data_IF_565559629471
#
_entry.id   IF_565559629471
#
_cell.length_a   1.000
_cell.length_b   1.000
_cell.length_c   1.000
_cell.angle_alpha   90.00
_cell.angle_beta   90.00
_cell.angle_gamma   90.00
#
_symmetry.space_group_name_H-M   'P 1'
#
loop_
_entity.id
_entity.type
_entity.pdbx_description
1 polymer ?
#
# COMPACT_ATOMS: atom_id res chain seq x y z
N UNK A 1 -28.81 10.37 -2.73
CA UNK A 1 -27.85 11.12 -2.38
C UNK A 1 -26.61 11.29 -4.31
N UNK A 2 -26.87 12.70 -4.31
CA UNK A 2 -26.60 13.01 -5.19
C UNK A 2 -24.67 12.49 -5.72
N UNK A 3 -24.36 12.29 -6.75
CA UNK A 3 -22.86 11.74 -7.21
C UNK A 3 -22.17 13.29 -6.70
N UNK A 4 -22.92 14.55 -6.72
CA UNK A 4 -22.07 16.02 -6.80
C UNK A 4 -22.22 15.48 -5.36
N UNK A 5 -23.42 15.35 -4.59
CA UNK A 5 -22.74 15.87 -3.03
C UNK A 5 -21.91 14.57 -2.56
N UNK A 6 -21.40 13.05 -2.97
CA UNK A 6 -20.55 12.56 -3.10
C UNK A 6 -19.22 12.98 -2.97
N UNK A 7 -18.95 13.71 -4.23
CA UNK A 7 -17.75 14.00 -4.51
C UNK A 7 -17.11 15.57 -4.38
N UNK A 8 -17.98 16.53 -3.60
CA UNK A 8 -17.90 17.51 -2.64
C UNK A 8 -17.47 17.00 -1.30
N UNK A 9 -18.27 15.81 -0.87
CA UNK A 9 -17.81 15.19 0.69
C UNK A 9 -16.31 14.87 0.69
N UNK A 10 -16.11 13.92 -0.65
CA UNK A 10 -14.79 13.54 -0.99
C UNK A 10 -13.59 14.96 -1.12
N UNK A 11 -14.13 15.88 -2.07
CA UNK A 11 -12.81 16.92 -2.32
C UNK A 11 -12.71 17.34 -0.80
N UNK A 12 -13.87 18.17 -0.48
CA UNK A 12 -13.82 18.37 1.61
C UNK A 12 -12.80 17.58 2.43
N UNK A 13 -12.92 15.90 2.67
CA UNK A 13 -12.05 15.38 2.80
C UNK A 13 -10.97 15.36 2.57
N UNK A 14 -10.88 15.25 1.15
CA UNK A 14 -9.42 15.64 0.16
C UNK A 14 -8.66 16.50 0.70
N UNK A 15 -9.19 18.17 1.11
CA UNK A 15 -8.59 19.02 1.03
C UNK A 15 -8.21 18.74 2.51
N UNK A 16 -9.05 18.85 3.51
CA UNK A 16 -8.56 18.53 4.71
C UNK A 16 -7.21 17.68 5.15
N UNK A 17 -7.46 16.30 4.36
CA UNK A 17 -6.15 15.59 4.22
C UNK A 17 -4.88 16.42 3.74
N UNK A 18 -4.98 17.46 2.84
CA UNK A 18 -4.62 18.00 2.09
C UNK A 18 -3.57 18.71 3.06
N UNK A 19 -4.77 19.29 3.58
CA UNK A 19 -4.30 20.57 4.73
C UNK A 19 -3.24 19.90 5.71
N UNK A 20 -3.76 18.56 6.59
CA UNK A 20 -3.31 17.85 7.50
C UNK A 20 -1.39 17.44 7.72
N UNK A 21 -1.43 16.71 5.86
CA UNK A 21 -0.22 15.84 5.12
C UNK A 21 0.20 17.70 5.13
N UNK A 22 -0.04 18.77 4.59
CA UNK A 22 1.03 19.69 4.07
C UNK A 22 1.86 20.39 5.63
N UNK A 23 0.77 20.63 6.22
CA UNK A 23 1.68 20.92 7.74
C UNK A 23 2.64 20.10 8.02
N UNK A 24 2.17 18.48 8.06
CA UNK A 24 2.79 17.41 8.67
C UNK A 24 4.17 17.25 7.94
N UNK A 25 4.17 17.58 6.22
CA UNK A 25 5.47 17.96 5.60
C UNK A 25 6.57 18.59 6.18
N UNK A 26 5.38 19.90 6.53
CA UNK A 26 6.20 21.39 6.64
C UNK A 26 7.03 21.17 7.82
N UNK A 27 6.03 20.37 8.85
CA UNK A 27 7.04 20.26 10.19
C UNK A 27 8.06 19.32 10.41
N UNK A 28 7.90 18.02 9.96
CA UNK A 28 8.90 17.51 9.32
C UNK A 28 10.39 17.95 8.34
N UNK A 29 9.92 18.88 7.63
CA UNK A 29 11.11 19.44 6.77
C UNK A 29 11.56 20.95 8.28
N UNK A 30 10.64 21.26 8.58
CA UNK A 30 11.40 22.15 9.68
C UNK A 30 12.60 21.43 10.79
N UNK A 31 11.89 19.91 10.92
CA UNK A 31 12.28 19.43 12.36
C UNK A 31 13.69 18.52 11.70
N UNK A 32 13.61 18.58 10.50
CA UNK A 32 15.09 18.20 9.70
C UNK A 32 16.34 19.02 9.30
N UNK A 33 15.53 20.06 9.18
CA UNK A 33 16.17 21.72 8.71
C UNK A 33 16.93 21.77 10.37
N UNK A 34 16.22 21.82 11.53
CA UNK A 34 17.02 21.89 13.08
C UNK A 34 17.73 20.52 13.28
N UNK A 35 17.36 19.59 12.95
CA UNK A 35 18.59 18.46 13.45
C UNK A 35 19.73 18.53 12.38
N UNK A 36 20.01 18.90 11.28
CA UNK A 36 21.05 19.00 10.15
C UNK A 36 21.94 19.81 10.49
N UNK A 37 21.66 21.01 10.69
CA UNK A 37 22.21 22.70 10.14
C UNK A 37 22.28 22.99 8.93
N UNK A 38 22.05 22.30 8.32
CA UNK A 38 21.77 22.99 6.62
C UNK A 38 20.58 23.68 6.38
N UNK A 39 21.05 24.58 6.13
CA UNK A 39 19.78 26.26 5.94
C UNK A 39 19.87 25.86 3.95
N UNK A 40 20.26 25.02 3.50
CA UNK A 40 19.84 24.27 2.28
C UNK A 40 18.33 24.01 2.28
N UNK A 41 17.19 24.79 1.64
CA UNK A 41 16.05 23.75 1.49
C UNK A 41 16.25 22.96 0.61
N UNK A 42 15.74 21.42 1.14
CA UNK A 42 16.19 20.10 0.23
C UNK A 42 15.31 20.43 -0.59
N UNK A 43 15.18 20.94 -1.84
CA UNK A 43 14.37 20.78 -2.92
C UNK A 43 13.35 19.90 -3.39
N UNK A 44 12.37 20.00 -2.56
CA UNK A 44 11.30 19.15 -2.62
C UNK A 44 11.13 18.85 -4.19
N UNK A 45 11.89 18.89 -5.03
CA UNK A 45 11.14 19.10 -6.63
C UNK A 45 12.17 17.18 -6.83
N UNK A 46 12.69 16.91 -6.21
CA UNK A 46 13.67 15.44 -6.25
C UNK A 46 12.70 13.96 -5.27
N UNK A 47 11.62 14.18 -4.41
CA UNK A 47 11.47 13.75 -3.98
C UNK A 47 10.09 13.37 -4.11
N UNK A 48 9.62 12.13 -4.80
CA UNK A 48 8.58 11.30 -4.77
C UNK A 48 7.88 10.51 -4.36
N UNK A 49 6.79 10.88 -3.91
CA UNK A 49 6.13 10.08 -2.64
C UNK A 49 4.98 9.35 -3.57
N UNK A 50 5.44 7.91 -3.44
CA UNK A 50 4.10 6.80 -3.96
C UNK A 50 3.39 6.39 -3.22
N UNK A 51 1.50 6.93 -3.41
CA UNK A 51 0.57 6.32 -3.13
C UNK A 51 -0.15 5.09 -3.26
N UNK A 52 -0.17 4.31 -2.37
CA UNK A 52 -0.58 2.83 -2.47
C UNK A 52 -2.07 2.81 -1.94
N UNK A 53 -3.29 2.83 -3.14
CA UNK A 53 -4.39 2.99 -2.83
C UNK A 53 -5.29 1.72 -2.65
N UNK A 54 -6.20 1.51 -1.73
CA UNK A 54 -6.94 0.23 -1.32
C UNK A 54 -8.11 -0.01 -2.50
N UNK A 55 -8.37 -0.87 -1.89
CA UNK A 55 -10.26 -1.58 -2.70
C UNK A 55 -9.72 -1.90 -4.38
N UNK A 56 -8.64 -2.56 -4.71
CA UNK A 56 -8.46 -2.51 -6.20
C UNK A 56 -10.15 -2.93 -6.86
N UNK A 57 -10.85 -4.23 -6.33
CA UNK A 57 -11.92 -4.74 -6.70
C UNK A 57 -12.90 -4.09 -6.08
N UNK A 58 -12.69 -3.15 -4.89
CA UNK A 58 -14.18 -2.44 -4.38
C UNK A 58 -14.39 -1.22 -5.28
N UNK A 59 -13.17 -0.85 -5.82
CA UNK A 59 -13.61 0.96 -5.76
C UNK A 59 -13.66 1.19 -7.06
N UNK A 60 -13.33 -0.08 -8.29
CA UNK A 60 -13.39 -0.45 -9.89
C UNK A 60 -13.90 1.68 -10.52
N UNK A 61 -14.75 1.56 -10.21
CA UNK A 61 -15.95 2.81 -10.57
C UNK A 61 -14.95 4.45 -10.43
N UNK A 62 -14.95 3.98 -9.04
CA UNK A 62 -13.89 5.56 -8.43
C UNK A 62 -12.82 5.40 -9.47
N UNK A 63 -11.91 4.69 -9.28
CA UNK A 63 -10.70 4.59 -10.49
C UNK A 63 -10.68 4.54 -11.41
N UNK A 64 -11.41 3.96 -12.74
CA UNK A 64 -12.15 4.40 -13.69
C UNK A 64 -12.15 5.73 -13.67
N UNK A 65 -13.31 6.38 -13.27
CA UNK A 65 -13.28 8.30 -13.18
C UNK A 65 -12.07 8.79 -12.64
N UNK A 66 -11.20 8.41 -11.52
CA UNK A 66 -9.85 9.04 -11.19
C UNK A 66 -8.98 9.03 -11.94
N UNK A 67 -8.46 7.80 -12.36
CA UNK A 67 -7.74 8.05 -13.10
C UNK A 67 -7.03 8.35 -14.20
N UNK A 68 -8.28 8.88 -14.92
CA UNK A 68 -8.17 10.03 -16.26
C UNK A 68 -7.80 11.47 -16.07
N UNK A 69 -8.45 11.63 -14.30
CA UNK A 69 -8.14 13.06 -13.99
C UNK A 69 -6.82 12.75 -13.32
N UNK A 70 -6.38 12.11 -12.81
CA UNK A 70 -5.03 12.37 -12.36
C UNK A 70 -3.80 12.65 -13.42
N UNK A 71 -3.86 12.16 -14.24
CA UNK A 71 -3.12 11.73 -15.66
C UNK A 71 -3.25 13.27 -16.52
N UNK A 72 -4.57 13.54 -16.68
CA UNK A 72 -4.78 14.66 -17.89
C UNK A 72 -4.47 15.44 -17.18
N UNK A 73 -5.00 16.31 -15.27
CA UNK A 73 -4.98 17.47 -14.32
C UNK A 73 -4.07 17.57 -13.78
N UNK A 74 -2.80 17.22 -14.48
CA UNK A 74 -1.84 17.11 -13.29
C UNK A 74 -1.73 18.07 -12.31
N UNK A 75 -1.74 19.80 -12.59
CA UNK A 75 -1.81 20.80 -12.36
C UNK A 75 -2.95 21.14 -11.13
N UNK A 76 -3.38 20.11 -10.82
CA UNK A 76 -4.43 20.11 -9.38
C UNK A 76 -3.23 19.11 -8.30
N UNK A 77 -2.40 18.50 -8.71
CA UNK A 77 -1.63 17.34 -7.87
C UNK A 77 -0.33 18.05 -7.82
N UNK A 78 0.80 17.85 -6.72
CA UNK A 78 1.49 17.77 -6.30
C UNK A 78 2.87 17.00 -7.34
N UNK A 79 3.92 17.81 -7.94
CA UNK A 79 4.16 17.17 -8.90
C UNK A 79 5.34 15.96 -8.05
N UNK A 80 5.40 16.06 -6.58
CA UNK A 80 6.07 14.81 -6.31
C UNK A 80 5.03 13.88 -5.75
N UNK A 81 3.71 13.91 -6.18
CA UNK A 81 2.44 12.64 -5.59
C UNK A 81 2.71 11.70 -7.27
N UNK A 82 2.92 10.81 -6.81
CA UNK A 82 2.77 9.26 -7.61
C UNK A 82 1.58 8.18 -7.28
N UNK A 83 1.05 7.69 -8.38
CA UNK A 83 0.30 6.52 -7.94
C UNK A 83 1.55 5.27 -7.80
N UNK A 84 1.73 4.51 -6.52
CA UNK A 84 2.94 3.48 -6.56
C UNK A 84 2.07 1.91 -7.59
N UNK A 85 0.84 1.91 -6.17
CA UNK A 85 0.10 0.51 -6.65
C UNK A 85 -1.31 0.41 -6.45
N UNK A 86 -2.28 -0.05 -6.44
CA UNK A 86 -3.89 -0.42 -6.17
C UNK A 86 -3.55 -2.02 -5.58
N UNK A 87 -4.41 -1.30 -4.57
CA UNK A 87 -4.35 -3.02 -3.51
C UNK A 87 -5.37 -3.39 -3.37
N UNK A 88 -5.87 -5.15 -3.44
CA UNK A 88 -7.25 -5.81 -2.99
C UNK A 88 -6.90 -6.88 -3.08
N UNK A 89 -8.15 -7.61 -2.53
CA UNK A 89 -8.58 -9.48 -2.72
C UNK A 89 -9.97 -8.87 -2.72
N UNK A 90 -10.28 -10.00 -3.79
CA UNK A 90 -11.99 -10.49 -4.08
C UNK A 90 -12.09 -10.96 -2.24
N UNK A 91 -13.48 -10.71 -1.92
CA UNK A 91 -14.35 -11.37 -1.09
C UNK A 91 -14.37 -12.66 -0.61
N UNK A 92 -14.25 -13.42 -1.43
CA UNK A 92 -14.19 -15.06 -1.45
C UNK A 92 -12.92 -15.37 -1.63
N UNK A 93 -12.08 -15.02 -1.75
CA UNK A 93 -10.51 -15.17 -1.22
C UNK A 93 -9.76 -15.43 -0.29
N UNK A 94 -9.94 -17.28 0.19
CA UNK A 94 -9.53 -17.89 1.45
C UNK A 94 -7.92 -17.00 1.90
N UNK A 95 -7.36 -16.52 0.67
CA UNK A 95 -5.70 -16.06 1.53
C UNK A 95 -6.11 -14.12 1.64
N UNK A 96 -7.16 -14.21 1.10
CA UNK A 96 -7.18 -12.85 1.85
C UNK A 96 -7.49 -12.32 3.43
N UNK A 97 -8.46 -13.35 3.62
CA UNK A 97 -8.87 -13.20 5.49
C UNK A 97 -9.86 -12.67 5.80
N UNK A 98 -10.85 -13.29 4.86
CA UNK A 98 -12.33 -12.58 5.23
C UNK A 98 -12.57 -10.91 5.54
N UNK A 99 -11.94 -10.13 4.19
CA UNK A 99 -12.47 -8.90 4.38
C UNK A 99 -14.11 -8.73 3.49
N UNK A 100 -14.69 -7.79 4.06
CA UNK A 100 -15.84 -7.51 3.63
C UNK A 100 -15.69 -6.55 2.03
N UNK A 101 -16.03 -7.57 1.32
CA UNK A 101 -15.95 -6.63 -0.11
C UNK A 101 -17.34 -7.38 -1.15
N UNK A 102 -17.32 -6.90 -2.08
CA UNK A 102 -18.33 -6.98 -3.17
C UNK A 102 -18.20 -8.47 -4.03
N UNK A 103 -19.51 -9.22 -3.05
CA UNK A 103 -19.30 -10.36 -3.85
C UNK A 103 -19.06 -10.10 -5.34
N UNK A 104 -18.55 -11.38 -6.15
CA UNK A 104 -18.63 -11.53 -7.51
C UNK A 104 -17.86 -10.62 -8.29
N UNK A 105 -17.02 -9.56 -7.74
CA UNK A 105 -15.91 -8.70 -8.24
C UNK A 105 -15.41 -9.44 -9.72
N UNK A 106 -15.40 -9.44 -10.94
CA UNK A 106 -14.62 -10.08 -11.33
C UNK A 106 -12.93 -9.59 -11.14
N UNK A 107 -12.01 -10.10 -11.29
CA UNK A 107 -10.60 -9.57 -11.14
C UNK A 107 -10.17 -9.00 -12.10
N UNK A 108 -10.24 -9.31 -13.65
CA UNK A 108 -9.87 -8.84 -15.46
C UNK A 108 -10.43 -7.47 -15.51
N UNK A 109 -11.03 -6.88 -14.85
CA UNK A 109 -11.36 -5.71 -15.21
C UNK A 109 -10.63 -4.71 -14.37
N UNK A 110 -10.74 -5.24 -12.72
CA UNK A 110 -9.68 -4.69 -12.08
C UNK A 110 -8.05 -4.00 -12.14
N UNK A 111 -7.49 -5.34 -12.80
CA UNK A 111 -6.83 -5.46 -13.18
C UNK A 111 -6.04 -4.85 -14.53
N UNK A 112 -6.89 -4.79 -15.53
CA UNK A 112 -6.76 -4.23 -17.08
C UNK A 112 -6.78 -2.81 -16.68
N UNK A 113 -7.30 -2.43 -16.01
CA UNK A 113 -7.38 -0.77 -15.45
C UNK A 113 -6.15 -0.12 -14.58
N UNK A 114 -5.67 -0.96 -14.01
CA UNK A 114 -4.05 -0.83 -13.65
C UNK A 114 -2.99 -0.73 -14.59
N UNK A 115 -3.14 -1.84 -15.68
CA UNK A 115 -1.95 -1.77 -16.81
C UNK A 115 -2.27 -0.76 -17.92
N UNK A 116 -3.66 -0.15 -18.24
CA UNK A 116 -3.47 0.86 -18.87
C UNK A 116 -2.92 2.27 -18.74
N UNK A 117 -3.10 2.41 -17.20
CA UNK A 117 -1.90 3.20 -16.44
C UNK A 117 -0.70 3.20 -15.96
N UNK A 118 -0.39 2.06 -16.34
CA UNK A 118 1.04 1.99 -16.34
C UNK A 118 1.26 1.51 -14.13
N UNK A 119 0.10 1.37 -13.52
CA UNK A 119 0.19 1.10 -11.85
C UNK A 119 0.46 -0.43 -11.80
N UNK A 120 0.96 -0.55 -10.44
CA UNK A 120 1.40 -2.02 -10.05
C UNK A 120 0.13 -2.01 -9.56
N UNK A 121 -0.66 -3.61 -9.46
CA UNK A 121 -2.17 -4.32 -9.03
C UNK A 121 -1.04 -4.98 -8.22
N UNK A 122 -1.81 -4.92 -6.85
CA UNK A 122 -1.41 -6.11 -5.63
C UNK A 122 -2.95 -6.47 -5.26
N UNK A 123 -2.18 -7.84 -4.61
CA UNK A 123 -2.91 -8.67 -4.08
C UNK A 123 -2.83 -8.83 -2.16
N UNK A 124 -4.13 -8.74 -1.76
CA UNK A 124 -3.72 -8.91 -0.28
C UNK A 124 -4.47 -9.68 0.30
N UNK A 125 -3.05 -10.78 0.32
CA UNK A 125 -3.15 -11.80 1.46
C UNK A 125 -2.75 -12.09 2.79
N UNK A 126 -3.29 -11.23 3.64
CA UNK A 126 -3.41 -10.97 4.69
C UNK A 126 -3.87 -12.29 5.93
N UNK A 127 -4.30 -13.56 5.06
CA UNK A 127 -4.92 -14.19 6.41
C UNK A 127 -3.96 -14.46 7.12
N UNK A 128 -4.10 -14.74 8.82
CA UNK A 128 -2.88 -15.31 9.52
C UNK A 128 -3.05 -16.75 9.45
N UNK A 129 -4.26 -17.73 9.29
CA UNK A 129 -4.93 -18.85 10.01
C UNK A 129 -4.64 -19.67 8.64
N UNK A 130 -3.60 -19.51 7.79
CA UNK A 130 -3.63 -20.22 6.81
C UNK A 130 -2.87 -21.24 6.86
N UNK A 131 -3.04 -22.53 6.81
CA UNK A 131 -2.92 -24.10 6.79
C UNK A 131 -2.74 -24.72 5.23
N UNK A 132 -1.71 -26.04 5.41
CA UNK A 132 -1.51 -26.06 3.99
C UNK A 132 -1.85 -26.52 3.12
N UNK A 133 -2.98 -27.25 3.16
CA UNK A 133 -4.56 -27.79 2.65
C UNK A 133 -5.12 -26.28 1.62
N UNK A 134 -5.22 -25.38 2.11
CA UNK A 134 -5.28 -24.01 1.85
C UNK A 134 -4.39 -22.96 0.35
N UNK A 135 -3.14 -23.89 0.94
CA UNK A 135 -2.28 -23.44 -0.47
C UNK A 135 -2.54 -24.20 -1.67
N UNK A 136 -3.65 -25.04 -2.16
CA UNK A 136 -4.00 -25.15 -3.18
C UNK A 136 -5.29 -24.67 -3.48
N UNK A 137 -5.52 -23.92 -3.15
CA UNK A 137 -7.10 -23.01 -3.40
C UNK A 137 -6.80 -22.66 -4.89
N UNK A 138 -7.73 -22.88 -5.91
CA UNK A 138 -7.71 -23.25 -7.36
C UNK A 138 -7.70 -21.41 -7.75
N UNK A 139 -8.52 -20.58 -6.92
CA UNK A 139 -9.31 -19.18 -7.47
C UNK A 139 -7.94 -18.48 -7.04
N UNK A 140 -6.89 -18.65 -5.55
CA UNK A 140 -5.91 -17.93 -5.38
C UNK A 140 -5.24 -17.92 -5.93
N UNK A 141 -4.44 -18.94 -6.98
CA UNK A 141 -3.90 -19.33 -7.73
C UNK A 141 -3.77 -18.84 -8.98
N UNK A 142 -5.00 -18.85 -9.28
CA UNK A 142 -5.32 -18.35 -10.43
C UNK A 142 -5.33 -16.89 -10.48
N UNK A 143 -5.38 -15.78 -9.53
CA UNK A 143 -5.29 -14.55 -9.42
C UNK A 143 -3.91 -14.31 -9.71
N UNK A 144 -2.92 -15.71 -8.81
CA UNK A 144 -1.24 -15.24 -8.37
C UNK A 144 -0.69 -15.45 -10.41
N UNK A 145 -1.54 -16.33 -11.02
CA UNK A 145 -1.10 -16.38 -12.60
C UNK A 145 -1.55 -15.10 -13.31
N UNK A 146 -2.65 -14.82 -13.19
CA UNK A 146 -3.14 -13.47 -13.84
C UNK A 146 -2.30 -12.40 -13.73
N UNK A 147 -1.70 -12.03 -12.14
CA UNK A 147 -1.10 -10.71 -11.91
C UNK A 147 0.36 -11.35 -12.03
N UNK A 148 0.90 -12.34 -12.43
CA UNK A 148 2.66 -12.65 -12.43
C UNK A 148 2.65 -12.31 -14.41
N UNK A 149 1.75 -13.00 -14.92
CA UNK A 149 2.31 -12.99 -16.61
C UNK A 149 1.99 -11.66 -17.40
N UNK A 150 1.34 -11.16 -16.72
CA UNK A 150 1.06 -9.71 -17.04
C UNK A 150 1.78 -8.48 -15.98
N UNK A 151 3.16 -8.60 -16.30
CA UNK A 151 3.31 -7.72 -15.21
C UNK A 151 4.52 -6.50 -15.52
N UNK A 152 4.01 -5.89 -16.55
CA UNK A 152 4.36 -4.47 -17.21
C UNK A 152 3.25 -3.63 -16.59
N UNK A 153 3.79 -2.73 -15.49
CA UNK A 153 5.21 -2.55 -14.11
C UNK A 153 4.56 -4.02 -13.43
N UNK A 154 5.32 -4.30 -12.68
CA UNK A 154 5.70 -5.58 -11.72
C UNK A 154 4.73 -5.98 -10.91
N UNK A 155 3.87 -6.36 -10.47
CA UNK A 155 2.92 -6.56 -9.67
C UNK A 155 3.23 -7.97 -8.63
N UNK A 156 2.93 -7.48 -7.32
CA UNK A 156 2.97 -7.74 -6.21
C UNK A 156 2.21 -8.55 -5.28
N UNK A 157 2.46 -9.38 -4.10
CA UNK A 157 0.76 -9.33 -2.81
C UNK A 157 1.84 -8.77 -1.74
N UNK A 158 0.87 -8.74 -0.66
CA UNK A 158 0.77 -8.35 0.72
C UNK A 158 0.55 -9.21 1.34
N UNK A 159 1.25 -9.92 2.01
CA UNK A 159 1.42 -11.15 2.73
C UNK A 159 2.03 -11.23 4.33
N UNK A 160 1.19 -11.74 4.87
CA UNK A 160 1.14 -12.10 6.15
C UNK A 160 1.77 -13.07 6.69
N UNK A 161 1.32 -14.90 6.40
CA UNK A 161 1.78 -16.03 6.60
C UNK A 161 3.18 -16.01 6.00
N UNK A 162 3.95 -17.06 6.42
CA UNK A 162 5.32 -17.19 6.14
C UNK A 162 4.98 -18.38 5.25
N UNK A 163 3.72 -19.53 5.79
CA UNK A 163 3.86 -20.17 4.87
C UNK A 163 3.13 -20.10 3.10
N UNK A 164 2.69 -18.83 3.27
CA UNK A 164 2.08 -18.41 2.00
C UNK A 164 3.71 -18.02 1.36
N UNK A 165 4.70 -17.06 1.92
CA UNK A 165 5.37 -16.25 1.41
C UNK A 165 6.08 -17.27 0.74
N UNK A 166 6.53 -18.39 1.72
CA UNK A 166 7.55 -19.63 1.03
C UNK A 166 6.68 -20.14 -0.13
N UNK A 167 5.31 -20.29 -0.21
CA UNK A 167 4.80 -20.27 -1.74
C UNK A 167 4.69 -19.77 -2.89
N UNK A 168 4.54 -18.83 -2.69
CA UNK A 168 4.76 -17.91 -3.46
C UNK A 168 6.07 -17.73 -4.12
N UNK A 169 6.92 -17.41 -3.25
CA UNK A 169 8.34 -17.24 -3.58
C UNK A 169 8.60 -18.30 -4.60
N UNK A 170 8.41 -19.26 -4.77
CA UNK A 170 8.74 -20.60 -5.33
C UNK A 170 7.65 -20.73 -6.65
N UNK A 171 6.38 -20.44 -5.99
CA UNK A 171 5.09 -20.64 -7.19
C UNK A 171 5.02 -19.36 -8.77
N UNK A 172 5.50 -18.48 -8.07
CA UNK A 172 5.07 -16.66 -8.50
C UNK A 172 6.27 -16.08 -8.66
N UNK A 173 7.28 -16.36 -8.79
CA UNK A 173 8.91 -15.60 -8.39
C UNK A 173 8.98 -14.12 -9.20
N UNK A 174 8.04 -14.13 -10.43
CA UNK A 174 7.33 -12.81 -11.06
C UNK A 174 6.93 -11.76 -9.91
N UNK A 175 6.48 -12.01 -9.08
CA UNK A 175 5.60 -11.59 -8.09
C UNK A 175 6.46 -10.71 -7.26
N UNK A 176 6.71 -9.37 -6.99
CA UNK A 176 7.13 -9.02 -5.44
C UNK A 176 6.40 -8.92 -4.25
N UNK A 177 6.86 -8.98 -3.37
CA UNK A 177 6.59 -9.59 -1.98
C UNK A 177 6.73 -8.24 -1.07
N UNK A 178 5.36 -7.98 -0.52
CA UNK A 178 5.37 -6.80 0.83
C UNK A 178 4.84 -7.43 1.81
N UNK A 179 5.44 -7.17 2.96
CA UNK A 179 4.90 -7.65 4.20
C UNK A 179 3.90 -6.92 4.94
N UNK A 180 2.68 -7.59 5.30
CA UNK A 180 1.35 -6.90 5.63
C UNK A 180 1.50 -5.98 7.06
N UNK A 181 0.97 -5.07 7.00
CA UNK A 181 1.13 -4.41 8.60
C UNK A 181 0.07 -5.03 9.41
N UNK A 182 -0.97 -6.50 8.44
CA UNK A 182 -1.35 -7.19 9.93
C UNK A 182 -0.37 -7.85 10.65
N UNK A 183 1.14 -8.00 10.44
CA UNK A 183 2.23 -8.74 11.43
C UNK A 183 1.91 -7.78 12.51
N UNK A 184 1.69 -6.56 12.89
CA UNK A 184 1.36 -5.83 13.62
C UNK A 184 3.10 -5.26 14.60
N UNK A 185 4.03 -4.92 13.58
CA UNK A 185 5.30 -4.83 13.82
C UNK A 185 5.32 -3.72 14.81
N UNK A 186 5.25 -3.78 16.20
CA UNK A 186 5.45 -2.14 16.69
C UNK A 186 6.63 -2.28 17.36
N UNK A 187 7.31 -3.47 17.88
CA UNK A 187 8.58 -3.21 18.12
C UNK A 187 10.18 -2.81 17.31
N UNK A 188 10.91 -1.77 17.32
CA UNK A 188 11.46 -1.52 16.17
C UNK A 188 12.32 -2.56 15.87
N UNK A 189 13.04 -3.44 16.82
CA UNK A 189 14.08 -4.60 16.35
C UNK A 189 13.59 -5.54 15.38
N UNK A 190 12.43 -5.77 16.00
CA UNK A 190 11.34 -6.54 14.79
C UNK A 190 11.18 -6.18 13.50
N UNK A 191 10.74 -4.72 13.37
CA UNK A 191 10.64 -3.99 11.96
C UNK A 191 12.14 -4.54 11.34
N UNK A 192 13.46 -3.59 12.16
CA UNK A 192 14.55 -4.36 11.47
C UNK A 192 14.74 -4.97 10.73
N UNK A 193 14.21 -6.57 11.42
CA UNK A 193 14.73 -7.77 11.31
C UNK A 193 13.86 -8.10 9.63
N UNK A 194 12.73 -7.29 10.16
CA UNK A 194 12.12 -7.86 9.03
C UNK A 194 12.27 -6.73 7.42
N UNK A 195 12.76 -5.99 7.83
CA UNK A 195 13.33 -4.96 6.73
C UNK A 195 14.61 -5.45 6.09
N UNK A 196 15.47 -5.94 6.76
CA UNK A 196 16.73 -7.08 6.04
C UNK A 196 16.38 -8.39 5.49
N UNK A 197 14.85 -8.63 5.44
CA UNK A 197 14.42 -9.72 4.71
C UNK A 197 14.76 -9.36 3.10
N UNK A 198 15.20 -10.01 2.72
CA UNK A 198 15.29 -9.75 1.17
C UNK A 198 14.11 -10.31 0.44
N UNK A 199 13.53 -11.28 1.11
CA UNK A 199 11.71 -11.51 0.55
C UNK A 199 11.13 -10.36 0.24
N UNK A 200 11.60 -9.44 1.03
CA UNK A 200 10.10 -8.63 0.45
C UNK A 200 11.17 -7.22 0.26
N UNK A 201 10.22 -6.80 -0.77
CA UNK A 201 10.63 -5.41 -1.57
C UNK A 201 9.83 -4.10 -0.69
N UNK A 202 9.15 -4.43 0.16
CA UNK A 202 8.46 -3.63 0.92
C UNK A 202 7.99 -4.12 2.70
N UNK A 203 7.99 -3.53 3.44
CA UNK A 203 7.58 -3.41 4.97
C UNK A 203 6.36 -2.51 5.25
N UNK A 204 4.99 -3.06 5.11
CA UNK A 204 4.49 -1.74 6.17
C UNK A 204 4.31 -2.30 7.91
N UNK A 205 4.64 -1.17 8.30
CA UNK A 205 5.18 -1.61 10.22
C UNK A 205 3.82 -0.80 10.41
N UNK A 206 3.87 -1.17 11.42
CA UNK A 206 2.15 -0.62 12.23
C UNK A 206 2.30 0.97 12.16
N UNK A 207 1.18 1.41 11.99
CA UNK A 207 0.61 3.07 12.35
C UNK A 207 1.83 4.21 13.38
N UNK A 208 1.70 2.78 14.66
CA UNK A 208 2.08 3.54 15.39
C UNK A 208 3.37 4.07 15.91
N UNK A 209 4.16 3.30 14.92
CA UNK A 209 5.69 3.98 14.14
C UNK A 209 6.08 5.00 13.39
N UNK A 210 4.64 5.40 12.86
CA UNK A 210 4.97 6.42 11.77
C UNK A 210 5.53 7.58 12.37
N UNK A 211 5.50 8.37 13.58
CA UNK A 211 5.70 9.57 14.28
C UNK A 211 7.32 9.13 15.23
N UNK A 212 7.78 7.51 15.25
CA UNK A 212 9.00 7.36 15.68
C UNK A 212 10.67 7.96 14.70
N UNK A 213 10.19 9.35 14.65
CA UNK A 213 11.48 10.39 13.54
C UNK A 213 13.12 9.50 14.10
N UNK A 214 12.85 9.99 15.35
CA UNK A 214 14.48 9.68 16.11
C UNK A 214 14.91 8.16 15.28
N UNK A 215 14.17 6.77 15.98
CA UNK A 215 14.27 5.43 15.65
C UNK A 215 14.45 5.53 13.67
N UNK A 216 13.48 6.14 12.94
CA UNK A 216 13.56 6.02 11.26
C UNK A 216 14.59 6.46 11.11
N UNK A 217 15.21 7.74 11.20
CA UNK A 217 15.95 8.12 10.92
C UNK A 217 17.47 7.76 11.01
N UNK A 218 17.39 6.72 12.42
CA UNK A 218 18.51 5.53 12.28
C UNK A 218 18.76 4.60 11.73
N UNK A 219 17.61 4.39 10.46
CA UNK A 219 18.00 3.05 9.66
C UNK A 219 18.79 3.80 8.46
N UNK A 220 19.58 2.34 7.65
CA UNK A 220 19.85 2.42 6.98
C UNK A 220 19.29 2.96 5.74
N UNK A 221 19.83 3.72 4.42
CA UNK A 221 19.41 3.79 3.39
C UNK A 221 18.12 2.96 2.37
N UNK A 222 19.40 1.72 2.83
CA UNK A 222 18.60 0.49 1.62
C UNK A 222 17.37 0.01 2.65
N UNK A 223 17.34 0.25 4.18
CA UNK A 223 15.89 0.13 4.94
C UNK A 223 14.80 0.83 4.99
N UNK A 224 15.02 2.08 4.73
CA UNK A 224 14.47 3.48 4.24
C UNK A 224 13.34 3.37 3.06
N UNK A 225 14.15 2.83 2.21
CA UNK A 225 13.59 2.78 0.50
C UNK A 225 12.49 1.16 0.83
N UNK A 226 12.56 0.19 2.03
CA UNK A 226 11.88 -0.45 1.88
C UNK A 226 10.81 -0.32 2.72
N UNK A 227 10.07 0.89 3.40
CA UNK A 227 9.26 1.18 4.49
C UNK A 227 8.09 1.59 3.99
N UNK A 228 7.04 1.33 4.10
CA UNK A 228 5.72 2.10 3.38
C UNK A 228 4.73 2.35 4.27
N UNK A 229 4.00 3.38 4.60
CA UNK A 229 3.40 3.49 5.76
C UNK A 229 1.97 3.88 5.28
N UNK A 230 1.63 3.68 6.57
CA UNK A 230 -0.57 3.99 6.47
C UNK A 230 -0.49 4.91 6.89
N UNK A 231 -0.88 6.01 6.27
CA UNK A 231 -1.40 7.27 6.32
C UNK A 231 -2.95 7.42 6.48
N UNK A 232 -3.48 6.69 6.23
CA UNK A 232 -4.96 6.72 6.64
C UNK A 232 -5.67 5.26 7.61
N UNK A 233 -5.55 5.16 8.66
CA UNK A 233 -5.39 3.95 9.40
C UNK A 233 -7.16 4.61 10.23
N UNK A 234 -7.68 3.75 9.76
CA UNK A 234 -9.21 3.50 10.44
C UNK A 234 -9.72 3.07 11.75
N UNK A 235 -8.44 2.16 12.17
CA UNK A 235 -8.63 1.16 13.33
C UNK A 235 -8.41 2.29 14.70
N UNK A 236 -9.20 2.42 15.69
CA UNK A 236 -9.58 2.56 17.33
C UNK A 236 -8.10 2.00 17.75
N UNK A 237 -7.60 3.40 18.68
CA UNK A 237 -6.53 3.24 18.83
C UNK A 237 -6.59 2.02 20.14
N UNK A 238 -5.60 1.36 20.25
CA UNK A 238 -5.76 0.14 20.94
C UNK A 238 -6.50 -1.63 20.22
N UNK A 239 -7.26 -1.07 19.38
CA UNK A 239 -7.93 -2.20 18.59
C UNK A 239 -7.07 -3.69 18.86
N UNK A 240 -7.68 -4.59 19.17
CA UNK A 240 -7.14 -6.06 19.66
C UNK A 240 -7.28 -6.39 18.55
N UNK A 241 -8.17 -6.43 17.58
CA UNK A 241 -8.72 -7.42 16.47
C UNK A 241 -7.59 -7.65 15.11
N UNK A 242 -6.53 -6.78 15.13
CA UNK A 242 -5.85 -7.02 14.00
C UNK A 242 -4.52 -8.24 14.47
N UNK A 243 -4.70 -9.15 15.50
CA UNK A 243 -3.96 -9.89 15.85
C UNK A 243 -4.38 -11.33 15.35
#
# INVERSE_FOLDING_TARGET
MDIITLAVKQAYCYQRAKRICSLQIEYAINKVIEMTGTTEPMNPRHCIAYYHLPGLFEFHDLYAAFLPLFREHREYFYDWCEIGSIYGAPADCIWGGGRVGAEGSEPQPAFELAQEYGISARLTFSNSLLRQEHLADPKCNALCRLFEENSNPQNGVIIHSELLLNYIQRTYPGLYLVSSTTKVLTDFNELKRELNREAFRYVVPDFRLNKAFDRLNALSAQQKAKIEFLCNECCWFGCRDRK
#
